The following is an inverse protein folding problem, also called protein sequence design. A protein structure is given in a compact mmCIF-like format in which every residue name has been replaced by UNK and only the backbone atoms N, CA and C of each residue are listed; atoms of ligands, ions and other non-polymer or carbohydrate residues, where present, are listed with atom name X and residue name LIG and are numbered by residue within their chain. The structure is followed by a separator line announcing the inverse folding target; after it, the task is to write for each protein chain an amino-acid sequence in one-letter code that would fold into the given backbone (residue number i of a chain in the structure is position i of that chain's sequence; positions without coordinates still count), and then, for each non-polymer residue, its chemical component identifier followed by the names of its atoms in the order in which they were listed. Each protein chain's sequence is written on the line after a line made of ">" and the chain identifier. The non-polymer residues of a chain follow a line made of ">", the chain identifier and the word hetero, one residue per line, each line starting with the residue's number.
data_IF_203727875823
#
_entry.id   IF_203727875823
#
_cell.length_a   1.000
_cell.length_b   1.000
_cell.length_c   1.000
_cell.angle_alpha   90.00
_cell.angle_beta   90.00
_cell.angle_gamma   90.00
#
_symmetry.space_group_name_H-M   'P 1'
#
loop_
_entity.id
_entity.type
_entity.pdbx_description
1 polymer ?
#
# COMPACT_ATOMS: atom_id res chain seq x y z
N UNK A 1 1.02 17.63 -22.52
CA UNK A 1 0.68 17.38 -21.23
C UNK A 1 0.36 16.84 -20.54
N UNK A 2 0.09 16.62 -20.20
CA UNK A 2 -0.31 16.37 -18.96
C UNK A 2 -0.32 15.68 -18.78
N UNK A 3 0.10 14.66 -19.01
CA UNK A 3 -0.78 13.08 -18.63
C UNK A 3 -0.38 12.57 -17.79
N UNK A 4 0.62 13.23 -16.74
CA UNK A 4 1.11 12.54 -15.68
C UNK A 4 0.59 12.27 -14.74
N UNK A 5 -0.80 12.85 -14.64
CA UNK A 5 -1.64 12.31 -13.52
C UNK A 5 -2.92 12.05 -14.31
N UNK A 6 -2.34 10.86 -15.29
CA UNK A 6 -3.61 10.26 -15.59
C UNK A 6 -3.46 8.66 -14.39
N UNK A 7 -2.04 8.14 -13.81
CA UNK A 7 -2.64 7.73 -12.86
C UNK A 7 -2.87 7.99 -11.77
N UNK A 8 -2.45 9.15 -11.37
CA UNK A 8 -2.95 9.49 -10.18
C UNK A 8 -4.15 8.96 -9.31
N UNK A 9 -5.38 9.34 -10.10
CA UNK A 9 -6.42 9.00 -9.57
C UNK A 9 -6.35 7.39 -9.13
N UNK A 10 -6.10 6.82 -10.32
CA UNK A 10 -6.67 5.21 -9.98
C UNK A 10 -5.65 4.81 -8.52
N UNK A 11 -4.25 5.54 -8.86
CA UNK A 11 -3.49 5.16 -7.29
C UNK A 11 -3.83 5.08 -6.35
N UNK A 12 -4.01 6.47 -6.06
CA UNK A 12 -4.91 6.79 -5.14
C UNK A 12 -6.30 5.87 -4.35
N UNK A 13 -7.20 5.47 -5.05
CA UNK A 13 -8.21 4.68 -5.49
C UNK A 13 -7.39 3.06 -4.82
N UNK A 14 -6.79 3.01 -5.26
CA UNK A 14 -5.78 1.43 -4.98
C UNK A 14 -5.31 1.51 -3.56
N UNK A 15 -4.47 2.70 -3.39
CA UNK A 15 -4.04 2.62 -1.74
C UNK A 15 -5.17 2.73 -1.02
N UNK A 16 -6.31 3.99 -0.79
CA UNK A 16 -7.53 3.49 -0.45
C UNK A 16 -8.17 2.97 0.54
N UNK A 17 -8.43 1.87 -0.97
CA UNK A 17 -8.82 0.59 -0.73
C UNK A 17 -8.15 -0.26 0.20
N UNK A 18 -6.88 0.02 0.45
CA UNK A 18 -5.59 -1.09 0.81
C UNK A 18 -5.36 -0.36 2.19
N UNK A 19 -6.15 1.07 2.33
CA UNK A 19 -5.78 1.97 3.58
C UNK A 19 -7.30 1.48 4.61
N UNK A 20 -8.39 1.21 3.66
CA UNK A 20 -9.52 0.47 4.48
C UNK A 20 -9.65 -0.50 5.27
N UNK A 21 -8.27 -1.87 4.81
CA UNK A 21 -8.74 -2.52 5.17
C UNK A 21 -6.97 -3.13 6.70
N UNK A 22 -6.58 -1.92 6.56
CA UNK A 22 -5.50 -1.57 7.42
C UNK A 22 -6.20 -1.87 8.72
N UNK A 23 -7.01 -1.47 9.38
CA UNK A 23 -7.55 -1.19 10.74
C UNK A 23 -7.83 -2.60 11.18
N UNK A 24 -8.24 -3.52 10.26
CA UNK A 24 -8.75 -4.79 10.71
C UNK A 24 -7.59 -5.54 11.31
N UNK A 25 -6.28 -5.05 10.71
CA UNK A 25 -5.20 -6.02 10.95
C UNK A 25 -4.19 -5.10 12.39
N UNK A 26 -5.20 -4.24 13.33
CA UNK A 26 -4.41 -3.62 13.91
C UNK A 26 -3.23 -2.66 13.41
N UNK A 27 -3.11 -2.28 12.16
CA UNK A 27 -2.31 -1.32 11.13
C UNK A 27 -3.01 0.10 11.35
N UNK A 28 -2.27 0.94 11.36
CA UNK A 28 -2.27 2.33 11.31
C UNK A 28 -1.73 2.47 9.48
N UNK A 29 -2.68 3.27 8.83
CA UNK A 29 -2.17 3.72 7.44
C UNK A 29 -2.53 5.39 7.35
N UNK A 30 -1.10 6.11 6.50
CA UNK A 30 -1.53 7.48 6.51
C UNK A 30 -0.95 7.75 4.76
N UNK A 31 -1.74 8.05 3.99
CA UNK A 31 -1.44 8.56 2.60
C UNK A 31 -0.83 9.55 2.57
N UNK A 32 0.55 9.64 1.63
CA UNK A 32 1.42 10.45 1.76
C UNK A 32 1.64 11.24 -0.30
N UNK A 33 2.18 12.46 -0.10
CA UNK A 33 2.30 12.78 -1.76
C UNK A 33 0.94 13.15 -2.36
N UNK A 34 1.03 14.00 -3.02
CA UNK A 34 -0.20 14.33 -3.59
C UNK A 34 -0.82 14.10 -4.83
N UNK A 35 -0.33 14.47 -6.04
CA UNK A 35 -0.60 13.54 -7.24
C UNK A 35 0.19 12.72 -7.82
N UNK A 36 1.09 12.17 -7.18
CA UNK A 36 1.64 10.58 -6.68
C UNK A 36 1.96 10.14 -5.26
N UNK A 37 0.59 9.55 -4.94
CA UNK A 37 0.87 9.20 -3.32
C UNK A 37 1.12 7.96 -3.20
N UNK A 38 1.63 8.04 -1.82
CA UNK A 38 2.37 6.41 -1.70
C UNK A 38 1.68 6.30 -0.12
N UNK A 39 1.52 4.88 0.39
CA UNK A 39 0.71 4.76 1.55
C UNK A 39 1.85 4.29 2.78
N UNK A 40 1.50 5.17 3.85
CA UNK A 40 2.82 4.95 5.05
C UNK A 40 2.08 3.55 5.91
N UNK A 41 2.75 2.93 5.92
CA UNK A 41 1.77 1.76 7.35
C UNK A 41 2.71 1.55 8.27
N UNK A 42 2.06 1.64 9.41
CA UNK A 42 3.47 1.06 10.21
C UNK A 42 2.34 0.42 11.53
N UNK A 43 3.09 -0.54 12.36
CA UNK A 43 2.40 -1.25 13.72
C UNK A 43 2.67 -0.89 14.49
N UNK A 44 1.39 -0.43 15.03
CA UNK A 44 1.71 0.82 16.38
C UNK A 44 2.42 -0.16 17.53
N UNK A 45 2.30 -1.74 17.59
CA UNK A 45 2.73 -2.07 18.43
C UNK A 45 4.44 -2.96 18.48
N UNK A 46 4.91 -2.86 17.52
CA UNK A 46 6.03 -3.23 17.01
C UNK A 46 6.72 -1.84 16.74
N UNK A 47 6.16 -0.74 15.59
CA UNK A 47 7.23 0.22 15.57
C UNK A 47 7.29 0.20 14.66
N UNK A 48 7.19 -1.19 13.81
CA UNK A 48 7.73 -1.32 11.85
C UNK A 48 6.83 -0.72 10.99
N UNK A 49 7.90 -0.24 10.32
CA UNK A 49 6.84 0.59 9.32
C UNK A 49 7.30 0.26 7.90
N UNK A 50 6.24 0.47 6.67
CA UNK A 50 6.64 0.30 5.63
C UNK A 50 6.38 1.19 4.61
N UNK A 51 6.34 1.34 3.50
CA UNK A 51 5.81 2.36 2.02
C UNK A 51 4.92 1.33 1.52
N UNK A 52 4.01 1.58 0.66
CA UNK A 52 3.55 0.79 -0.28
C UNK A 52 2.75 2.20 -1.26
N UNK A 53 3.63 1.16 -2.50
CA UNK A 53 3.20 2.13 -3.79
C UNK A 53 2.12 1.39 -4.42
N UNK A 54 1.56 2.10 -5.39
CA UNK A 54 0.81 1.59 -6.49
C UNK A 54 1.43 1.99 -7.85
N UNK A 55 1.39 0.77 -8.70
CA UNK A 55 1.80 0.57 -9.66
C UNK A 55 1.32 -0.33 -10.84
N UNK A 56 0.83 0.43 -11.99
CA UNK A 56 0.39 -0.01 -13.14
C UNK A 56 1.15 -1.06 -13.65
N UNK A 57 0.79 -2.16 -14.41
CA UNK A 57 1.60 -3.06 -15.09
C UNK A 57 0.79 -3.70 -16.32
N UNK A 58 1.77 -4.08 -16.92
CA UNK A 58 0.48 -5.23 -17.83
C UNK A 58 0.01 -6.34 -17.72
N UNK A 59 -0.03 -6.45 -16.57
CA UNK A 59 -1.16 -7.75 -16.27
C UNK A 59 -2.16 -6.89 -14.92
N UNK A 60 -1.63 -5.24 -15.06
CA UNK A 60 -3.25 -4.50 -13.79
C UNK A 60 -2.55 -4.18 -12.71
N UNK A 61 -3.02 -3.80 -12.04
CA UNK A 61 -2.32 -2.33 -10.89
C UNK A 61 -2.05 -4.05 -9.63
N UNK A 62 -0.77 -3.34 -9.22
CA UNK A 62 0.30 -4.01 -8.19
C UNK A 62 0.62 -3.10 -7.25
N UNK A 63 -0.02 -3.75 -6.10
CA UNK A 63 0.75 -3.13 -4.37
C UNK A 63 2.37 -3.46 -4.58
N UNK A 64 3.32 -2.37 -4.21
CA UNK A 64 4.34 -2.87 -4.02
C UNK A 64 5.12 -2.45 -2.81
N UNK A 65 6.04 -3.06 -1.86
CA UNK A 65 6.84 -2.85 -0.57
C UNK A 65 7.93 -3.57 -0.71
N UNK A 66 9.23 -2.86 0.05
CA UNK A 66 10.47 -3.14 1.02
C UNK A 66 10.32 -4.36 1.51
N UNK A 67 10.97 -4.94 1.87
CA UNK A 67 12.23 -5.28 0.69
C UNK A 67 11.77 -5.62 -1.08
N UNK A 68 11.10 -6.89 -0.69
CA UNK A 68 10.33 -7.10 -1.98
C UNK A 68 8.63 -7.86 -2.32
N UNK A 69 8.08 -7.26 -1.64
CA UNK A 69 6.59 -7.23 -1.25
C UNK A 69 5.65 -6.62 -2.52
N UNK A 70 4.85 -7.80 -2.92
CA UNK A 70 4.16 -7.75 -4.26
C UNK A 70 2.90 -8.50 -3.91
N UNK A 71 1.81 -7.66 -4.52
CA UNK A 71 0.74 -8.59 -4.78
C UNK A 71 -0.47 -7.30 -5.76
N UNK A 72 -1.36 -8.19 -5.80
CA UNK A 72 -2.35 -7.72 -7.10
C UNK A 72 -3.32 -6.85 -6.04
N UNK A 73 -3.70 -5.56 -6.87
CA UNK A 73 -4.33 -4.51 -6.23
C UNK A 73 -5.67 -4.62 -6.24
N UNK A 74 -6.42 -5.96 -7.00
CA UNK A 74 -7.54 -6.18 -6.91
C UNK A 74 -7.85 -7.07 -5.91
N UNK A 75 -6.89 -7.56 -5.10
CA UNK A 75 -6.75 -7.90 -3.79
C UNK A 75 -6.44 -6.99 -1.94
N UNK A 76 -6.92 -6.12 -1.85
CA UNK A 76 -6.27 -5.71 -1.07
C UNK A 76 -5.81 -6.26 0.49
N UNK A 77 -7.20 -7.21 0.69
CA UNK A 77 -6.81 -7.55 1.86
C UNK A 77 -5.87 -8.77 1.71
N UNK A 78 -5.68 -9.43 0.79
CA UNK A 78 -4.31 -9.45 1.01
C UNK A 78 -2.80 -9.52 0.98
N UNK A 79 -2.84 -8.32 0.30
CA UNK A 79 -1.83 -7.46 0.47
C UNK A 79 -1.65 -7.04 2.12
N UNK A 80 -2.74 -6.34 2.64
CA UNK A 80 -3.04 -5.96 4.12
C UNK A 80 -2.69 -6.85 5.04
N UNK A 81 -2.98 -8.31 4.45
CA UNK A 81 -2.47 -9.31 5.27
C UNK A 81 -0.69 -10.12 4.94
N UNK A 82 0.03 -9.67 4.30
CA UNK A 82 1.35 -9.58 3.77
C UNK A 82 2.13 -8.84 4.65
N UNK A 83 1.71 -7.35 4.42
CA UNK A 83 1.93 -6.46 5.05
C UNK A 83 2.31 -6.56 7.04
N UNK A 84 0.69 -7.08 7.13
CA UNK A 84 1.05 -7.75 8.63
C UNK A 84 1.72 -8.62 9.19
N UNK A 85 1.94 -9.35 7.99
CA UNK A 85 3.18 -10.31 8.64
C UNK A 85 4.21 -9.84 9.03
N UNK A 86 4.60 -8.93 7.57
CA UNK A 86 5.99 -8.56 7.53
C UNK A 86 6.26 -7.35 9.07
N UNK A 87 5.03 -6.89 9.05
CA UNK A 87 5.48 -5.59 10.13
C UNK A 87 5.56 -6.35 11.57
N UNK A 88 5.04 -7.44 11.80
CA UNK A 88 4.68 -8.06 13.31
C UNK A 88 5.97 -8.57 13.43
N UNK A 89 6.82 -9.13 12.50
CA UNK A 89 7.89 -9.11 13.08
C UNK A 89 8.70 -8.62 14.22
N UNK A 90 9.79 -9.28 14.86
CA UNK A 90 10.37 -7.99 16.07
C UNK A 90 11.55 -8.63 16.24
N UNK A 91 12.08 -8.87 14.62
CA UNK A 91 13.90 -9.20 15.01
C UNK A 91 14.64 -8.86 14.36
#
# INVERSE_FOLDING_TARGET
>A
MTSTSTYGPQRRTHLEALSGRLPEHGLVGRMLGGDDPVLWVWHPETGNQTIVFAAPTIDGWMFLWSPDGQESAEDPGRTADAVTELLSRTG
#
